data_IF_621473167626
#
_entry.id   IF_621473167626
#
_cell.length_a   1.000
_cell.length_b   1.000
_cell.length_c   1.000
_cell.angle_alpha   90.00
_cell.angle_beta   90.00
_cell.angle_gamma   90.00
#
_symmetry.space_group_name_H-M   'P 1'
#
loop_
_entity.id
_entity.type
_entity.pdbx_description
1 polymer ?
#
# COMPACT_ATOMS: atom_id res chain seq x y z
N UNK A 1 11.35 45.42 -5.96
CA UNK A 1 12.50 44.61 -5.63
C UNK A 1 11.95 43.26 -4.41
N UNK A 2 11.36 42.54 -4.55
CA UNK A 2 10.95 41.08 -3.24
C UNK A 2 11.00 40.07 -4.58
N UNK A 3 12.26 39.59 -4.59
CA UNK A 3 13.08 38.55 -4.77
C UNK A 3 12.80 37.87 -3.32
N UNK A 4 11.40 37.39 -3.50
CA UNK A 4 11.21 35.99 -2.42
C UNK A 4 12.29 34.88 -2.64
N UNK A 5 13.36 35.05 -2.12
CA UNK A 5 14.23 33.50 -2.67
C UNK A 5 13.01 32.19 -2.38
N UNK A 6 12.67 31.94 -2.94
CA UNK A 6 12.38 30.33 -2.86
C UNK A 6 13.29 29.50 -2.42
N UNK A 7 13.27 29.10 -1.44
CA UNK A 7 14.33 28.53 -0.60
C UNK A 7 14.30 26.86 -1.34
N UNK A 8 15.40 26.50 -1.98
CA UNK A 8 15.25 25.43 -2.76
C UNK A 8 15.20 23.95 -2.39
N UNK A 9 14.08 23.97 -1.19
CA UNK A 9 13.91 22.77 -0.84
C UNK A 9 14.36 21.46 -1.10
N UNK A 10 15.78 21.22 -1.72
CA UNK A 10 16.30 19.64 -1.63
C UNK A 10 16.17 18.62 -1.07
N UNK A 11 14.87 17.57 -1.65
CA UNK A 11 14.70 16.93 -1.25
C UNK A 11 15.60 15.60 -1.19
N UNK A 12 15.94 15.09 0.07
CA UNK A 12 16.60 13.97 -0.22
C UNK A 12 15.96 12.19 0.48
N UNK A 13 16.44 11.66 -0.01
CA UNK A 13 16.40 9.98 0.21
C UNK A 13 17.41 9.36 1.55
N UNK A 14 16.84 9.29 2.29
CA UNK A 14 17.47 8.05 3.26
C UNK A 14 17.74 6.43 2.36
N UNK A 15 18.52 6.10 1.99
CA UNK A 15 18.89 5.02 1.35
C UNK A 15 18.70 3.50 2.44
N UNK A 16 19.29 3.84 3.21
CA UNK A 16 18.52 2.79 4.58
C UNK A 16 17.10 2.38 4.71
N UNK A 17 16.13 3.62 4.45
CA UNK A 17 15.05 3.06 4.57
C UNK A 17 14.21 2.78 3.31
N UNK A 18 15.12 3.31 2.07
CA UNK A 18 14.18 2.90 0.92
C UNK A 18 14.44 1.49 0.87
N UNK A 19 16.06 0.72 0.98
CA UNK A 19 16.43 -0.35 1.12
C UNK A 19 15.16 -1.20 2.21
N UNK A 20 14.93 -0.88 3.22
CA UNK A 20 14.58 -1.10 4.02
C UNK A 20 13.09 -1.60 3.71
N UNK A 21 12.20 -0.80 2.98
CA UNK A 21 10.70 -0.75 1.86
C UNK A 21 11.04 -1.38 1.04
N UNK A 22 11.65 -1.85 0.45
CA UNK A 22 12.25 -3.21 -0.75
C UNK A 22 12.02 -4.14 -0.24
N UNK A 23 12.98 -4.67 1.09
CA UNK A 23 12.89 -5.61 1.80
C UNK A 23 11.85 -6.35 2.46
N UNK A 24 11.30 -5.19 2.90
CA UNK A 24 9.76 -5.59 3.44
C UNK A 24 8.73 -5.75 2.35
N UNK A 25 8.78 -5.52 1.03
CA UNK A 25 8.02 -5.30 0.26
C UNK A 25 8.13 -7.15 -0.56
N UNK A 26 9.42 -7.33 -0.46
CA UNK A 26 9.94 -9.12 -1.03
C UNK A 26 9.22 -9.68 0.32
N UNK A 27 9.76 -9.96 1.50
CA UNK A 27 9.24 -10.86 2.30
C UNK A 27 7.54 -10.54 2.52
N UNK A 28 6.80 -9.41 2.45
CA UNK A 28 5.79 -9.03 2.42
C UNK A 28 5.24 -10.40 1.00
N UNK A 29 5.75 -10.43 -0.30
CA UNK A 29 5.70 -10.75 -1.22
C UNK A 29 5.66 -12.72 -1.02
N UNK A 30 6.81 -13.21 -0.50
CA UNK A 30 6.90 -14.01 -0.44
C UNK A 30 5.92 -14.73 0.42
N UNK A 31 5.48 -14.18 1.79
CA UNK A 31 4.60 -14.69 2.99
C UNK A 31 3.15 -14.95 2.40
N UNK A 32 2.87 -14.03 1.34
CA UNK A 32 1.66 -13.65 1.06
C UNK A 32 1.65 -14.86 0.05
N UNK A 33 2.54 -15.16 -0.98
CA UNK A 33 2.16 -16.03 -2.23
C UNK A 33 2.57 -17.74 -0.83
N UNK A 34 3.09 -17.88 0.04
CA UNK A 34 3.42 -19.09 0.74
C UNK A 34 2.28 -19.11 1.35
N UNK A 35 0.94 -18.27 1.63
CA UNK A 35 0.39 -18.58 2.81
C UNK A 35 -1.19 -18.76 1.56
N UNK A 36 -1.23 -18.20 0.35
CA UNK A 36 -1.41 -18.36 -0.55
C UNK A 36 -1.61 -19.84 -1.27
N UNK A 37 -0.28 -20.33 -1.61
CA UNK A 37 -0.21 -21.73 -2.11
C UNK A 37 -1.17 -23.19 -0.44
N UNK A 38 -0.99 -22.38 0.45
CA UNK A 38 -1.35 -23.33 1.08
C UNK A 38 -2.54 -23.20 0.99
N UNK A 39 -3.11 -22.12 0.94
CA UNK A 39 -4.83 -21.61 0.87
C UNK A 39 -5.73 -22.78 -0.77
N UNK A 40 -5.07 -22.71 -1.35
CA UNK A 40 -5.46 -23.42 -2.34
C UNK A 40 -5.89 -24.99 -2.24
N UNK A 41 -4.61 -25.64 -1.48
CA UNK A 41 -3.78 -26.58 -1.00
C UNK A 41 -4.94 -27.67 -0.24
N UNK A 42 -5.24 -26.84 0.65
CA UNK A 42 -6.47 -26.86 1.77
C UNK A 42 -7.86 -27.02 2.02
N UNK A 43 -8.59 -28.47 1.84
CA UNK A 43 -10.08 -28.58 1.50
C UNK A 43 -10.67 -27.95 3.08
N UNK A 44 -10.56 -27.66 4.68
CA UNK A 44 -10.61 -27.74 5.04
C UNK A 44 -10.78 -26.75 5.64
N UNK A 45 -11.91 -26.39 6.94
CA UNK A 45 -12.05 -24.80 7.34
C UNK A 45 -10.91 -24.32 7.85
N UNK A 46 -9.93 -24.67 8.18
CA UNK A 46 -8.16 -23.98 8.07
C UNK A 46 -8.19 -23.39 6.86
N UNK A 47 -8.55 -23.65 6.27
CA UNK A 47 -8.70 -22.90 4.59
C UNK A 47 -8.87 -21.29 4.81
N UNK A 48 -9.86 -21.06 5.73
CA UNK A 48 -10.27 -19.40 6.70
C UNK A 48 -9.08 -18.88 7.04
N UNK A 49 -8.36 -20.06 7.97
CA UNK A 49 -7.40 -19.27 8.58
C UNK A 49 -6.75 -18.58 8.18
N UNK A 50 -6.00 -20.00 6.75
CA UNK A 50 -4.77 -19.51 5.98
C UNK A 50 -5.37 -18.16 5.27
N UNK A 51 -6.54 -17.93 4.91
CA UNK A 51 -7.33 -16.85 4.22
C UNK A 51 -6.76 -15.49 4.77
N UNK A 52 -6.90 -15.59 5.91
CA UNK A 52 -7.53 -14.43 6.87
C UNK A 52 -5.96 -13.82 7.27
N UNK A 53 -5.39 -15.05 7.85
CA UNK A 53 -3.20 -15.03 8.29
C UNK A 53 -2.46 -13.93 6.50
N UNK A 54 -2.76 -14.65 5.45
CA UNK A 54 -2.78 -14.07 4.29
C UNK A 54 -3.13 -12.58 4.27
N UNK A 55 -4.53 -12.07 4.00
CA UNK A 55 -5.06 -10.88 4.11
C UNK A 55 -3.94 -9.83 4.71
N UNK A 56 -3.92 -10.57 5.93
CA UNK A 56 -3.53 -9.68 7.38
C UNK A 56 -1.96 -9.63 6.80
N UNK A 57 -1.04 -10.47 6.19
CA UNK A 57 0.05 -10.27 6.53
C UNK A 57 0.44 -9.59 4.81
N UNK A 58 -0.19 -9.84 4.20
CA UNK A 58 0.05 -9.37 2.41
C UNK A 58 -0.44 -7.57 2.85
N UNK A 59 -1.62 -7.13 3.33
CA UNK A 59 -2.05 -6.06 3.85
C UNK A 59 -1.24 -5.17 4.75
N UNK A 60 -0.83 -5.53 5.45
CA UNK A 60 0.29 -4.93 6.65
C UNK A 60 1.46 -4.70 6.21
N UNK A 61 2.06 -5.76 4.99
CA UNK A 61 3.14 -5.59 4.19
C UNK A 61 3.06 -4.45 3.23
N UNK A 62 2.19 -4.23 2.29
CA UNK A 62 2.19 -3.37 1.81
C UNK A 62 1.30 -2.08 2.15
N UNK A 63 1.19 -1.65 3.16
CA UNK A 63 1.53 -0.87 4.10
C UNK A 63 2.67 -0.66 4.59
N UNK A 64 2.95 -1.31 5.43
CA UNK A 64 4.46 -1.08 5.45
C UNK A 64 5.31 -0.13 4.78
N UNK A 65 5.38 -1.26 3.50
CA UNK A 65 6.30 -0.83 2.20
C UNK A 65 6.01 0.74 1.95
N UNK A 66 5.11 1.09 2.01
CA UNK A 66 4.24 2.59 1.76
C UNK A 66 4.88 3.53 2.55
N UNK A 67 4.52 3.23 4.00
CA UNK A 67 4.78 4.11 4.91
C UNK A 67 6.43 4.36 5.37
N UNK A 68 6.97 3.26 4.98
CA UNK A 68 8.40 3.26 5.21
C UNK A 68 9.25 3.75 3.89
N UNK A 69 8.59 3.47 2.71
CA UNK A 69 8.42 4.92 1.87
C UNK A 69 8.70 5.84 1.77
N UNK A 70 7.59 6.27 2.12
CA UNK A 70 7.45 7.82 2.66
C UNK A 70 8.51 8.60 3.64
N UNK A 71 8.51 7.56 4.56
CA UNK A 71 9.35 8.18 6.06
C UNK A 71 11.09 7.88 4.89
N UNK A 72 11.85 7.02 3.98
CA UNK A 72 12.21 7.54 3.17
C UNK A 72 12.69 8.61 2.97
N UNK A 73 11.42 9.66 2.71
CA UNK A 73 11.64 11.38 1.78
C UNK A 73 11.97 12.22 2.83
N UNK A 74 12.58 12.91 2.98
CA UNK A 74 12.78 13.98 3.82
C UNK A 74 13.02 15.19 3.30
N UNK A 75 11.88 16.29 3.98
CA UNK A 75 11.81 17.20 3.06
C UNK A 75 12.53 18.15 4.55
N UNK A 76 13.12 19.57 4.71
CA UNK A 76 13.43 20.52 5.84
C UNK A 76 12.27 20.96 6.71
N UNK A 77 10.77 20.22 6.65
CA UNK A 77 9.97 20.66 7.63
C UNK A 77 9.64 19.05 8.19
N UNK A 78 8.81 19.60 9.87
CA UNK A 78 8.21 18.49 10.46
C UNK A 78 6.95 17.65 10.10
N UNK A 79 7.11 16.59 9.64
CA UNK A 79 5.94 15.40 8.66
C UNK A 79 5.77 14.50 10.30
N UNK A 80 4.25 14.86 10.56
CA UNK A 80 3.37 14.04 10.98
C UNK A 80 2.96 13.24 9.90
N UNK A 81 1.97 12.17 11.02
CA UNK A 81 0.63 11.38 10.41
C UNK A 81 -0.26 11.52 10.98
N UNK A 82 -1.46 11.69 10.47
CA UNK A 82 -2.72 11.31 11.12
C UNK A 82 -3.31 10.19 11.46
N UNK A 83 -3.43 9.77 12.85
CA UNK A 83 -3.67 8.16 12.88
C UNK A 83 -4.89 7.89 12.14
N UNK A 84 -6.17 8.49 12.63
CA UNK A 84 -7.01 7.57 11.90
C UNK A 84 -7.19 7.68 10.34
N UNK A 85 -6.48 8.08 9.70
CA UNK A 85 -5.80 8.07 8.42
C UNK A 85 -5.38 7.00 8.23
N UNK A 86 -3.97 7.18 8.71
CA UNK A 86 -3.46 5.55 8.68
C UNK A 86 -4.18 4.36 9.34
N UNK A 87 -4.83 4.53 10.19
CA UNK A 87 -5.64 3.38 10.43
C UNK A 87 -6.67 2.62 8.98
N UNK A 88 -7.35 3.78 8.59
CA UNK A 88 -8.28 3.38 7.50
C UNK A 88 -7.26 2.74 6.38
N UNK A 89 -5.76 3.34 5.72
CA UNK A 89 -4.87 2.82 4.50
C UNK A 89 -4.67 1.75 5.02
N UNK A 90 -4.36 1.18 6.37
CA UNK A 90 -3.93 -0.15 6.71
C UNK A 90 -5.57 -0.97 6.39
N UNK A 91 -6.60 -0.79 6.71
CA UNK A 91 -7.81 -0.97 6.49
C UNK A 91 -8.16 -1.56 5.29
N UNK A 92 -7.88 -0.51 4.18
CA UNK A 92 -8.52 -0.50 2.73
C UNK A 92 -7.30 -1.48 2.43
N UNK A 93 -5.66 -1.62 2.95
CA UNK A 93 -5.05 -2.73 2.41
C UNK A 93 -4.71 -3.64 2.51
N UNK A 94 -5.69 -4.24 3.56
CA UNK A 94 -5.83 -5.61 4.51
C UNK A 94 -7.34 -6.19 3.77
N UNK A 95 -8.03 -5.43 3.38
CA UNK A 95 -9.29 -5.60 2.46
C UNK A 95 -9.21 -5.72 1.10
N UNK A 96 -8.01 -5.00 0.58
CA UNK A 96 -7.61 -5.16 -1.32
C UNK A 96 -6.70 -6.45 -0.51
N UNK A 97 -6.16 -6.39 -0.02
CA UNK A 97 -5.50 -8.23 0.06
C UNK A 97 -6.37 -9.08 -0.22
N UNK A 98 -7.70 -9.34 0.73
CA UNK A 98 -8.08 -10.37 1.44
C UNK A 98 -8.98 -10.55 0.16
N UNK A 99 -9.66 -9.74 -0.21
CA UNK A 99 -10.21 -9.58 -2.03
C UNK A 99 -9.17 -10.45 -2.97
N UNK A 100 -7.98 -9.80 -3.16
CA UNK A 100 -7.45 -10.25 -3.92
C UNK A 100 -7.09 -11.73 -4.01
N UNK A 101 -6.70 -12.54 -2.10
CA UNK A 101 -6.11 -14.12 -2.08
C UNK A 101 -7.49 -14.69 -2.16
N UNK A 102 -8.73 -13.56 -1.84
CA UNK A 102 -9.98 -14.85 -2.23
C UNK A 102 -10.32 -15.17 -3.94
N UNK A 103 -10.25 -14.07 -4.81
CA UNK A 103 -10.25 -14.24 -5.84
C UNK A 103 -9.05 -15.48 -6.71
N UNK A 104 -7.19 -14.90 -5.86
CA UNK A 104 -6.87 -15.81 -6.37
C UNK A 104 -6.96 -17.55 -6.01
N UNK A 105 -7.58 -17.48 -4.61
CA UNK A 105 -7.90 -19.21 -4.09
C UNK A 105 -8.96 -19.62 -5.31
N UNK A 106 -9.35 -19.26 -6.36
CA UNK A 106 -10.77 -19.67 -6.91
C UNK A 106 -10.21 -21.18 -8.07
N UNK A 107 -10.69 -22.20 -8.28
CA UNK A 107 -10.26 -23.31 -9.21
C UNK A 107 -10.13 -22.88 -10.66
N UNK A 108 -10.92 -21.74 -10.97
CA UNK A 108 -11.10 -20.92 -12.51
C UNK A 108 -11.13 -19.78 -12.04
N UNK A 109 -10.33 -19.08 -13.23
CA UNK A 109 -10.05 -17.16 -13.07
C UNK A 109 -10.02 -17.02 -14.62
N UNK A 110 -11.29 -16.87 -14.91
CA UNK A 110 -11.70 -16.35 -16.31
C UNK A 110 -11.07 -15.00 -16.89
N UNK A 111 -10.64 -14.89 -17.52
CA UNK A 111 -10.32 -13.64 -17.99
C UNK A 111 -10.57 -12.74 -17.67
N UNK A 112 -12.24 -12.19 -17.58
CA UNK A 112 -12.95 -11.55 -17.30
C UNK A 112 -12.87 -11.01 -15.93
N UNK A 113 -12.56 -12.06 -14.91
CA UNK A 113 -12.41 -12.24 -13.46
C UNK A 113 -11.42 -11.77 -12.97
N UNK A 114 -10.32 -12.13 -14.11
CA UNK A 114 -8.99 -11.64 -13.45
C UNK A 114 -8.77 -10.27 -14.25
N UNK A 115 -9.66 -9.62 -15.10
CA UNK A 115 -9.16 -8.47 -15.12
C UNK A 115 -9.98 -7.46 -14.61
N UNK A 116 -11.36 -7.88 -14.12
CA UNK A 116 -11.61 -7.31 -13.28
C UNK A 116 -11.48 -6.89 -11.71
N UNK A 117 -11.01 -7.90 -11.18
CA UNK A 117 -9.97 -8.11 -9.81
C UNK A 117 -8.77 -7.23 -10.21
N UNK A 118 -7.92 -7.38 -10.84
CA UNK A 118 -6.80 -6.53 -11.35
C UNK A 118 -6.78 -4.77 -11.22
N UNK A 119 -8.25 -4.56 -11.93
CA UNK A 119 -8.37 -3.46 -11.88
C UNK A 119 -8.99 -3.01 -10.10
N UNK A 120 -9.88 -3.62 -9.90
CA UNK A 120 -10.42 -3.75 -8.43
C UNK A 120 -9.06 -3.51 -7.45
N UNK A 121 -7.82 -4.41 -7.84
CA UNK A 121 -6.85 -4.20 -6.85
C UNK A 121 -5.92 -3.07 -6.96
N UNK A 122 -5.70 -2.87 -8.47
CA UNK A 122 -5.15 -1.31 -8.42
C UNK A 122 -6.03 0.02 -8.16
N UNK A 123 -7.34 -0.13 -7.79
CA UNK A 123 -8.08 0.88 -7.64
C UNK A 123 -7.65 0.95 -6.11
N UNK A 124 -7.80 -0.18 -5.21
CA UNK A 124 -7.68 0.28 -3.81
C UNK A 124 -6.42 0.13 -3.34
N UNK A 125 -5.47 -0.19 -3.82
CA UNK A 125 -3.69 0.16 -3.93
C UNK A 125 -3.83 1.81 -3.71
N UNK A 126 -4.28 2.47 -5.24
CA UNK A 126 -4.11 3.65 -5.55
C UNK A 126 -5.15 4.61 -4.19
N UNK A 127 -6.17 3.56 -3.40
CA UNK A 127 -6.79 3.97 -2.62
C UNK A 127 -6.18 4.18 -1.65
N UNK A 128 -5.33 3.27 -1.31
CA UNK A 128 -4.55 3.30 -0.19
C UNK A 128 -3.68 4.31 0.08
N UNK A 129 -2.98 4.03 -1.45
CA UNK A 129 -1.81 5.42 -1.55
C UNK A 129 -2.23 6.77 -1.07
N UNK A 130 -3.66 6.94 -1.53
CA UNK A 130 -3.66 8.84 -1.51
C UNK A 130 -4.04 8.99 -0.36
N UNK A 131 -5.07 7.77 0.57
CA UNK A 131 -5.22 8.21 1.62
C UNK A 131 -3.53 8.03 2.60
N UNK A 132 -2.66 7.19 2.38
CA UNK A 132 -2.02 7.31 3.26
C UNK A 132 -0.99 9.06 2.76
N UNK A 133 -0.91 9.43 1.89
CA UNK A 133 -0.72 10.80 1.66
C UNK A 133 -1.47 11.71 2.28
N UNK A 134 -2.90 11.48 2.39
CA UNK A 134 -3.53 12.51 2.92
C UNK A 134 -3.31 12.39 4.27
N UNK A 135 -2.94 11.57 5.10
CA UNK A 135 -2.72 11.34 6.33
C UNK A 135 -1.26 12.30 6.84
N UNK A 136 -0.88 12.41 5.71
CA UNK A 136 0.51 13.35 6.08
C UNK A 136 0.08 15.18 6.68
N UNK A 137 0.71 15.56 7.67
CA UNK A 137 0.94 16.45 8.37
C UNK A 137 2.01 17.63 8.34
N UNK A 138 2.25 18.42 7.16
CA UNK A 138 3.62 19.34 7.01
C UNK A 138 3.05 20.58 6.99
N UNK A 139 3.63 21.37 7.35
CA UNK A 139 3.45 23.05 7.04
C UNK A 139 3.47 23.41 5.35
N UNK A 140 2.70 22.39 4.38
CA UNK A 140 2.47 22.78 2.90
C UNK A 140 1.28 22.76 2.58
N UNK A 141 0.75 23.17 1.26
CA UNK A 141 -0.62 23.13 1.22
C UNK A 141 -0.25 21.87 -0.04
N UNK A 142 -0.88 20.43 0.19
CA UNK A 142 -0.39 19.24 -0.60
C UNK A 142 -1.56 19.70 -1.80
N UNK A 143 -1.46 20.00 -3.07
CA UNK A 143 -2.19 19.68 -4.44
C UNK A 143 -2.25 19.04 -5.11
N UNK A 144 -3.52 17.98 -5.05
CA UNK A 144 -3.89 16.93 -5.87
C UNK A 144 -3.98 17.35 -7.29
N UNK A 145 -3.85 16.91 -8.77
CA UNK A 145 -4.21 16.75 -10.14
C UNK A 145 -5.37 15.94 -10.06
N UNK A 146 -6.56 16.11 -9.83
CA UNK A 146 -7.57 14.89 -10.10
C UNK A 146 -6.84 14.05 -11.23
N UNK A 147 -6.98 14.52 -12.65
CA UNK A 147 -6.62 13.61 -13.06
C UNK A 147 -5.14 12.70 -13.44
N UNK A 148 -4.83 13.02 -12.96
CA UNK A 148 -3.58 12.04 -12.89
C UNK A 148 -4.11 11.24 -11.18
N UNK A 149 -4.56 11.80 -10.54
CA UNK A 149 -5.44 10.56 -9.49
C UNK A 149 -6.33 9.41 -10.45
N UNK A 150 -6.55 9.68 -11.07
CA UNK A 150 -7.43 9.37 -12.08
C UNK A 150 -6.78 7.99 -12.79
N UNK A 151 -5.24 8.74 -13.52
CA UNK A 151 -5.19 7.86 -13.60
C UNK A 151 -4.28 7.05 -13.62
N UNK A 152 -4.01 7.14 -12.18
CA UNK A 152 -3.09 5.61 -11.39
C UNK A 152 -3.96 4.91 -10.57
#
# INVERSE_FOLDING_TARGET
MHEIIAARMTPHYDPVLVLGSIVIAIMASYVALDLASRLSNERTAVRWIWWLGGSIAMGVGIWSMHFVGMLAFHLPVPMRFDGPLVLLSVLVAVAASALALFVASRPALPVMVLTASSLSMGAAISGMHYIGMAAMQLPAVVTWRPFLVVLS
#
